data_IF_923853251354
#
_entry.id   IF_923853251354
#
_cell.length_a   1.000
_cell.length_b   1.000
_cell.length_c   1.000
_cell.angle_alpha   90.00
_cell.angle_beta   90.00
_cell.angle_gamma   90.00
#
_symmetry.space_group_name_H-M   'P 1'
#
loop_
_entity.id
_entity.type
_entity.pdbx_description
1 polymer ?
#
# COMPACT_ATOMS: atom_id res chain seq x y z
N UNK A 1 6.76 -1.54 11.50
CA UNK A 1 6.50 -1.99 9.87
C UNK A 1 6.72 -1.58 8.55
N UNK A 2 7.11 -1.88 7.46
CA UNK A 2 7.17 -1.43 5.98
C UNK A 2 6.68 -2.02 5.23
N UNK A 3 5.97 -1.79 4.41
CA UNK A 3 4.98 -2.20 2.97
C UNK A 3 5.09 -1.36 1.95
N UNK A 4 5.34 -1.97 0.82
CA UNK A 4 5.46 -1.27 -0.49
C UNK A 4 4.06 -2.07 -0.98
N UNK A 5 2.92 -1.11 -1.45
CA UNK A 5 1.38 -1.43 -2.12
C UNK A 5 1.70 -1.03 -3.48
N UNK A 6 1.55 -2.05 -4.45
CA UNK A 6 1.58 -2.11 -5.65
C UNK A 6 0.18 -2.54 -6.22
N UNK A 7 -0.90 -1.43 -6.81
CA UNK A 7 -2.18 -0.74 -7.01
C UNK A 7 -2.15 -0.61 -8.61
N UNK A 8 -3.50 -1.35 -8.43
CA UNK A 8 -3.94 -1.61 -10.15
C UNK A 8 -5.47 -1.18 -9.82
N UNK A 9 -5.38 0.52 -10.86
CA UNK A 9 -6.80 1.17 -10.56
C UNK A 9 -7.92 0.42 -12.02
N UNK A 10 -9.11 0.75 -10.98
CA UNK A 10 -10.37 0.29 -11.77
C UNK A 10 -10.20 1.57 -12.76
N UNK A 11 -10.05 1.68 -13.94
CA UNK A 11 -10.58 2.56 -14.46
C UNK A 11 -11.62 3.89 -14.59
N UNK A 12 -12.57 2.96 -13.85
CA UNK A 12 -13.78 4.39 -13.62
C UNK A 12 -12.97 5.23 -12.39
N UNK A 13 -12.20 4.81 -11.41
CA UNK A 13 -11.51 5.31 -10.74
C UNK A 13 -9.87 6.44 -11.04
N UNK A 14 -10.04 6.42 -12.11
CA UNK A 14 -8.43 6.62 -12.17
C UNK A 14 -8.32 7.95 -11.47
N UNK A 15 -8.86 8.76 -12.17
CA UNK A 15 -8.93 10.61 -11.21
C UNK A 15 -9.86 11.01 -10.40
N UNK A 16 -10.59 9.97 -9.96
CA UNK A 16 -11.28 10.25 -8.65
C UNK A 16 -10.70 10.97 -7.78
N UNK A 17 -10.95 12.24 -7.45
CA UNK A 17 -10.16 12.74 -6.26
C UNK A 17 -10.76 12.40 -5.30
N UNK A 18 -12.20 12.10 -5.15
CA UNK A 18 -12.78 11.40 -3.92
C UNK A 18 -12.03 9.69 -3.64
N UNK A 19 -11.46 9.36 -4.44
CA UNK A 19 -11.02 7.89 -4.36
C UNK A 19 -9.91 8.24 -3.39
N UNK A 20 -9.15 9.13 -3.62
CA UNK A 20 -7.68 9.55 -3.02
C UNK A 20 -7.77 10.42 -1.73
N UNK A 21 -9.31 10.66 -1.25
CA UNK A 21 -9.57 11.72 -0.45
C UNK A 21 -10.12 10.51 0.55
N UNK A 22 -10.94 9.47 0.53
CA UNK A 22 -11.46 8.21 0.98
C UNK A 22 -10.49 7.53 1.43
N UNK A 23 -9.47 7.19 0.32
CA UNK A 23 -8.09 6.44 0.52
C UNK A 23 -7.30 6.74 2.04
N UNK A 24 -7.02 8.18 2.12
CA UNK A 24 -6.37 8.99 2.45
C UNK A 24 -7.15 8.99 4.10
N UNK A 25 -8.36 8.46 3.95
CA UNK A 25 -9.32 8.79 5.77
C UNK A 25 -9.07 7.41 6.22
N UNK A 26 -9.11 6.54 4.85
CA UNK A 26 -9.20 4.91 5.54
C UNK A 26 -7.69 4.51 5.89
N UNK A 27 -6.46 5.11 5.52
CA UNK A 27 -5.62 5.17 5.84
C UNK A 27 -4.82 5.78 7.28
N UNK A 28 -5.72 6.80 7.64
CA UNK A 28 -6.05 7.42 9.32
C UNK A 28 -6.28 6.40 10.02
N UNK A 29 -7.61 6.11 9.08
CA UNK A 29 -8.51 5.16 10.46
C UNK A 29 -7.63 3.95 10.91
N UNK A 30 -6.92 3.38 10.01
CA UNK A 30 -6.38 1.97 10.37
C UNK A 30 -4.88 2.37 11.02
N UNK A 31 -4.43 4.08 11.39
CA UNK A 31 -3.37 4.25 11.74
C UNK A 31 -2.03 3.62 11.16
N UNK A 32 -2.16 3.64 9.36
CA UNK A 32 -1.20 3.87 8.60
C UNK A 32 -0.74 4.99 8.29
N UNK A 33 0.94 5.35 8.28
CA UNK A 33 1.41 6.33 7.83
C UNK A 33 2.14 5.88 6.45
N UNK A 34 1.46 6.89 5.41
CA UNK A 34 1.62 6.89 4.33
C UNK A 34 2.94 7.93 4.22
N UNK A 35 4.42 6.99 3.47
CA UNK A 35 5.14 7.72 3.35
C UNK A 35 5.65 8.32 1.88
N UNK A 36 5.15 7.70 0.93
CA UNK A 36 5.50 8.07 -0.58
C UNK A 36 4.02 7.18 -0.94
N UNK A 37 3.86 8.42 -2.65
CA UNK A 37 2.77 7.66 -3.28
C UNK A 37 3.39 8.32 -4.93
N UNK A 38 3.77 6.82 -5.42
CA UNK A 38 4.08 7.28 -6.93
C UNK A 38 3.52 6.53 -7.91
N UNK A 39 2.99 7.12 -9.08
CA UNK A 39 2.55 6.71 -10.12
C UNK A 39 3.40 6.31 -11.00
N UNK A 40 2.76 5.08 -11.83
CA UNK A 40 4.00 4.30 -12.39
C UNK A 40 3.26 3.72 -14.15
N UNK A 41 3.92 3.49 -14.59
CA UNK A 41 3.51 3.23 -16.02
C UNK A 41 3.95 1.21 -16.05
N UNK A 42 2.81 0.74 -16.46
CA UNK A 42 3.16 -1.20 -16.70
C UNK A 42 2.13 -1.73 -16.33
N UNK A 43 2.86 -2.89 -15.68
CA UNK A 43 1.82 -3.81 -14.45
C UNK A 43 1.29 -2.83 -14.09
N UNK A 44 1.68 -1.96 -13.30
CA UNK A 44 0.58 -1.31 -12.09
C UNK A 44 0.25 0.13 -12.28
N UNK A 45 0.04 1.11 -11.64
CA UNK A 45 -0.34 1.79 -11.77
C UNK A 45 -0.10 2.83 -10.96
N UNK A 46 -0.18 2.71 -9.70
CA UNK A 46 0.59 3.15 -8.52
C UNK A 46 1.16 2.49 -7.63
N UNK A 47 2.12 2.81 -6.73
CA UNK A 47 3.34 2.08 -5.37
C UNK A 47 2.76 3.14 -4.33
N UNK A 48 2.44 2.57 -2.83
CA UNK A 48 2.82 3.87 -2.13
C UNK A 48 3.58 2.67 -0.95
N UNK A 49 4.59 3.49 -0.57
CA UNK A 49 5.26 2.86 0.68
C UNK A 49 4.67 3.28 1.73
N UNK A 50 4.22 2.64 2.44
CA UNK A 50 3.37 2.78 4.01
C UNK A 50 4.20 2.26 5.07
N UNK A 51 3.93 2.27 6.55
CA UNK A 51 4.65 2.20 7.89
C UNK A 51 3.02 2.05 8.90
N UNK A 52 3.46 1.02 9.35
CA UNK A 52 2.04 0.90 10.20
C UNK A 52 2.88 -0.13 11.61
N UNK A 53 2.22 -0.22 12.63
CA UNK A 53 2.74 -1.44 13.36
C UNK A 53 2.22 -2.44 13.79
N UNK A 54 1.20 -2.70 12.65
CA UNK A 54 0.22 -4.01 12.91
C UNK A 54 0.17 -4.29 11.68
N UNK A 55 0.27 -5.78 11.10
CA UNK A 55 0.86 -5.85 9.62
C UNK A 55 -0.91 -6.39 9.36
N UNK A 56 -1.44 -6.46 10.34
CA UNK A 56 -3.08 -6.85 9.76
C UNK A 56 -3.68 -5.11 9.45
N UNK A 57 -3.42 -4.21 9.63
CA UNK A 57 -3.85 -2.94 9.34
C UNK A 57 -3.57 -2.93 7.45
N UNK A 58 -2.39 -3.51 6.82
CA UNK A 58 -1.80 -3.09 5.81
C UNK A 58 -2.87 -4.27 4.97
N UNK A 59 -3.26 -5.23 5.36
CA UNK A 59 -4.11 -6.76 4.64
C UNK A 59 -5.68 -5.65 4.73
N UNK A 60 -6.04 -4.84 5.61
CA UNK A 60 -7.20 -4.47 5.76
C UNK A 60 -7.36 -3.80 5.08
N UNK A 61 -6.48 -2.68 4.45
CA UNK A 61 -6.54 -1.24 3.25
C UNK A 61 -6.71 -2.10 2.52
N UNK A 62 -5.80 -2.73 1.72
CA UNK A 62 -6.04 -3.87 0.52
C UNK A 62 -7.23 -3.95 0.27
N UNK A 63 -8.10 -5.30 1.49
CA UNK A 63 -9.00 -5.68 0.99
C UNK A 63 -10.45 -4.64 1.02
N UNK A 64 -9.97 -3.78 1.88
CA UNK A 64 -10.99 -2.68 1.94
C UNK A 64 -11.23 -1.55 0.09
N UNK A 65 -10.02 -1.66 -0.23
CA UNK A 65 -9.57 -1.02 -1.93
C UNK A 65 -10.69 -1.66 -2.12
N UNK A 66 -10.00 -2.99 -2.79
CA UNK A 66 -11.22 -3.66 -3.63
C UNK A 66 -12.30 -3.46 -3.30
N UNK A 67 -12.83 -4.14 -1.95
CA UNK A 67 -14.83 -3.73 -1.23
C UNK A 67 -15.06 -2.67 -2.12
N UNK A 68 -14.41 -1.40 -2.38
CA UNK A 68 -15.15 -0.34 -2.98
C UNK A 68 -14.79 0.15 -4.34
N UNK A 69 -14.43 -0.98 -4.72
CA UNK A 69 -14.24 -1.07 -6.39
C UNK A 69 -13.26 -0.27 -6.84
N UNK A 70 -12.14 0.42 -5.85
CA UNK A 70 -11.32 1.44 -6.49
C UNK A 70 -10.03 0.91 -7.37
N UNK A 71 -10.02 -0.38 -7.27
CA UNK A 71 -9.35 -1.65 -7.46
C UNK A 71 -8.29 -2.45 -6.46
N UNK A 72 -7.09 -2.48 -7.94
CA UNK A 72 -6.34 -4.38 -6.65
C UNK A 72 -5.13 -3.64 -5.60
N UNK A 73 -4.72 -4.25 -4.98
CA UNK A 73 -3.34 -3.49 -4.18
C UNK A 73 -2.72 -5.07 -4.07
N UNK A 74 -1.23 -4.95 -4.48
CA UNK A 74 -0.69 -6.15 -3.69
C UNK A 74 -0.12 -5.65 -2.70
N UNK A 75 0.26 -6.07 -1.08
CA UNK A 75 0.80 -5.80 -0.39
C UNK A 75 2.39 -6.59 0.10
N UNK A 76 2.98 -6.12 0.40
CA UNK A 76 4.68 -7.06 0.38
C UNK A 76 5.31 -6.05 1.61
N UNK A 77 5.58 -6.80 2.61
CA UNK A 77 6.63 -6.80 3.50
C UNK A 77 7.91 -6.09 2.47
N UNK A 78 8.55 -5.06 3.38
CA UNK A 78 9.93 -4.43 2.31
C UNK A 78 10.18 -4.06 3.79
N UNK A 79 12.13 -4.28 3.35
CA UNK A 79 12.79 -4.61 4.10
C UNK A 79 13.95 -3.70 4.24
N UNK A 80 15.11 -2.93 4.61
CA UNK A 80 16.05 -2.26 4.49
C UNK A 80 17.57 -2.99 3.70
N UNK A 81 18.72 -2.59 4.15
CA UNK A 81 19.24 -3.41 3.49
C UNK A 81 19.82 -3.95 4.61
N UNK A 82 20.24 -3.37 5.51
CA UNK A 82 20.53 -4.04 6.91
C UNK A 82 19.58 -4.46 7.39
N UNK A 83 18.31 -4.90 7.17
CA UNK A 83 17.68 -5.63 7.86
C UNK A 83 17.95 -6.94 6.94
N UNK A 84 18.18 -6.69 5.75
CA UNK A 84 18.16 -7.81 4.54
C UNK A 84 19.55 -8.87 5.28
N UNK A 85 20.44 -8.16 5.40
CA UNK A 85 21.69 -8.40 5.90
C UNK A 85 21.72 -9.22 7.02
N UNK A 86 20.81 -8.34 8.25
CA UNK A 86 20.32 -9.36 9.34
C UNK A 86 19.91 -10.87 9.15
N UNK A 87 18.83 -10.53 8.14
CA UNK A 87 18.32 -12.04 8.11
C UNK A 87 19.54 -13.03 7.34
N UNK A 88 20.08 -12.42 6.58
CA UNK A 88 21.37 -13.46 5.85
C UNK A 88 22.41 -14.44 6.78
N UNK A 89 22.25 -13.61 8.19
CA UNK A 89 22.96 -14.37 9.52
C UNK A 89 22.21 -15.34 9.96
N UNK A 90 21.12 -15.60 10.04
CA UNK A 90 20.19 -16.65 10.36
C UNK A 90 20.39 -17.79 9.70
N UNK A 91 21.56 -18.35 8.41
CA UNK A 91 21.02 -18.99 7.31
C UNK A 91 22.64 -19.74 7.50
#
# INVERSE_FOLDING_TARGET
>A
MRYVLFGKLNPDWVDKDERVERSRQKLEELGIKLEAVLYTQGSYDFVDVITTGDPTSALAFSAWYATQGFGEIASMPAYTTDEFSDALKRI
#
